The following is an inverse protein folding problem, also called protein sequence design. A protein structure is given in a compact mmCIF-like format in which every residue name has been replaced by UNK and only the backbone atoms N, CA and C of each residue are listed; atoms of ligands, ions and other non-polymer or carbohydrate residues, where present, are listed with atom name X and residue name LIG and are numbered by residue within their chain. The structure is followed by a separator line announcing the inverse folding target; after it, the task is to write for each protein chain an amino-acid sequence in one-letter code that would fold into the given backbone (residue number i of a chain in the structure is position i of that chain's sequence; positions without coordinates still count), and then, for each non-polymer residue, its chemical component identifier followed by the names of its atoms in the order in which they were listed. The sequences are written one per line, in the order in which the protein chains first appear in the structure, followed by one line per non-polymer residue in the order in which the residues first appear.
data_IF_756440204754
#
_entry.id   IF_756440204754
#
_cell.length_a   1.000
_cell.length_b   1.000
_cell.length_c   1.000
_cell.angle_alpha   90.00
_cell.angle_beta   90.00
_cell.angle_gamma   90.00
#
_symmetry.space_group_name_H-M   'P 1'
#
loop_
_entity.id
_entity.type
_entity.pdbx_description
1 polymer ?
#
# COMPACT_ATOMS: atom_id res chain seq x y z
N UNK A 1 -7.66 -3.76 -16.72
CA UNK A 1 -7.23 -3.52 -15.64
C UNK A 1 -6.10 -2.88 -14.89
N UNK A 2 -7.21 -2.80 -13.38
CA UNK A 2 -6.78 -1.94 -12.45
C UNK A 2 -5.12 -1.75 -12.24
N UNK A 3 -5.01 -0.66 -11.53
CA UNK A 3 -3.51 -0.86 -10.83
C UNK A 3 -3.52 -1.87 -9.78
N UNK A 4 -4.35 -1.56 -8.75
CA UNK A 4 -4.61 -2.43 -7.86
C UNK A 4 -4.69 -3.99 -7.65
N UNK A 5 -5.93 -4.31 -8.97
CA UNK A 5 -6.09 -5.86 -9.61
C UNK A 5 -4.25 -6.28 -9.97
N UNK A 6 -3.70 -5.26 -10.43
CA UNK A 6 -2.40 -5.58 -11.29
C UNK A 6 -1.16 -5.96 -9.93
N UNK A 7 -1.34 -5.21 -8.93
CA UNK A 7 -0.18 -5.61 -7.84
C UNK A 7 -0.73 -6.34 -6.95
N UNK A 8 -1.93 -6.53 -6.50
CA UNK A 8 -2.50 -7.44 -5.52
C UNK A 8 -2.59 -8.89 -6.28
N UNK A 9 -2.90 -8.55 -7.84
CA UNK A 9 -3.07 -10.36 -8.06
C UNK A 9 -4.20 -11.11 -7.02
N UNK A 10 -3.47 -12.53 -6.56
CA UNK A 10 -5.32 -12.98 -5.67
C UNK A 10 -4.54 -12.59 -4.58
N UNK A 11 -4.00 -11.62 -3.92
CA UNK A 11 -3.92 -11.10 -2.50
C UNK A 11 -5.07 -10.50 -2.44
N UNK A 12 -5.15 -10.44 -0.75
CA UNK A 12 -6.28 -9.72 -0.38
C UNK A 12 -5.95 -8.62 0.02
N UNK A 13 -6.61 -7.23 0.31
CA UNK A 13 -6.68 -6.10 0.01
C UNK A 13 -6.52 -5.56 1.90
N UNK A 14 -6.30 -6.68 2.64
CA UNK A 14 -6.02 -6.14 4.46
C UNK A 14 -4.39 -5.70 4.33
N UNK A 15 -4.40 -4.71 4.61
CA UNK A 15 -3.18 -3.96 5.04
C UNK A 15 -2.60 -4.01 6.25
N UNK A 16 -1.40 -4.50 6.07
CA UNK A 16 -0.91 -4.78 7.57
C UNK A 16 0.33 -3.71 7.99
N UNK A 17 0.62 -2.90 7.17
CA UNK A 17 1.48 -1.89 7.31
C UNK A 17 1.85 -0.72 6.32
N UNK A 18 1.76 0.28 6.23
CA UNK A 18 2.12 1.36 5.56
C UNK A 18 3.69 2.36 5.38
N UNK A 19 4.40 2.34 5.23
CA UNK A 19 5.33 2.63 5.57
C UNK A 19 6.37 3.57 4.28
N UNK A 20 6.61 5.13 4.86
CA UNK A 20 7.16 5.86 3.63
C UNK A 20 8.82 6.15 4.32
N UNK A 21 9.43 5.43 3.84
CA UNK A 21 10.97 5.65 4.15
C UNK A 21 11.56 7.31 3.15
N UNK A 22 11.55 8.18 3.93
CA UNK A 22 12.54 9.68 3.78
C UNK A 22 13.60 9.88 2.77
N UNK A 23 14.27 8.81 3.39
CA UNK A 23 15.75 8.53 3.35
C UNK A 23 16.13 8.11 1.96
N UNK A 24 15.37 6.75 1.72
CA UNK A 24 15.62 5.72 0.33
C UNK A 24 14.50 6.38 -0.61
N UNK A 25 13.68 7.57 -0.13
CA UNK A 25 12.28 7.71 -0.98
C UNK A 25 10.93 6.86 -1.53
N UNK A 26 11.34 5.69 -0.67
CA UNK A 26 10.57 4.63 -0.69
C UNK A 26 9.16 4.52 -0.35
N UNK A 27 7.75 4.25 -0.67
CA UNK A 27 6.82 3.95 -0.04
C UNK A 27 6.34 2.19 0.10
N UNK A 28 6.15 1.59 0.53
CA UNK A 28 6.02 0.15 0.38
C UNK A 28 4.47 0.18 1.31
N UNK A 29 3.66 -0.95 1.25
CA UNK A 29 2.34 -1.29 1.82
C UNK A 29 2.35 -2.67 1.46
N UNK A 30 1.89 -3.49 3.18
CA UNK A 30 2.47 -4.58 3.51
C UNK A 30 0.61 -5.11 3.42
N UNK A 31 0.79 -5.95 2.85
CA UNK A 31 -0.84 -6.84 2.76
C UNK A 31 -0.84 -8.31 3.30
N UNK A 32 -1.74 -8.74 4.23
CA UNK A 32 -2.45 -9.66 5.30
C UNK A 32 -3.18 -10.26 3.75
N UNK A 33 -3.05 -12.09 3.60
CA UNK A 33 -4.18 -12.62 3.14
C UNK A 33 -5.24 -12.66 3.99
N UNK A 34 -5.16 -12.96 5.20
CA UNK A 34 -6.01 -13.33 6.20
C UNK A 34 -6.25 -12.05 7.33
N UNK A 35 -7.25 -11.30 7.99
CA UNK A 35 -6.84 -10.41 8.82
C UNK A 35 -6.73 -11.01 10.05
N UNK A 36 -6.65 -12.42 9.96
CA UNK A 36 -6.42 -12.98 11.23
C UNK A 36 -5.04 -13.28 11.37
N UNK A 37 -4.10 -13.34 10.13
CA UNK A 37 -2.65 -13.60 10.14
C UNK A 37 -1.68 -12.17 10.49
N UNK A 38 -0.78 -13.10 11.55
CA UNK A 38 0.29 -12.33 12.07
C UNK A 38 1.30 -12.00 11.25
N UNK A 39 1.33 -12.30 10.45
CA UNK A 39 2.73 -11.70 9.30
C UNK A 39 1.79 -11.05 7.84
N UNK A 40 2.79 -10.33 7.25
CA UNK A 40 2.23 -10.34 5.88
C UNK A 40 2.70 -11.28 4.39
N UNK A 41 1.50 -11.28 4.18
CA UNK A 41 2.27 -12.22 2.33
C UNK A 41 2.66 -11.43 1.35
N UNK A 42 2.38 -9.77 1.43
CA UNK A 42 2.30 -9.39 -0.34
C UNK A 42 2.99 -8.20 0.35
N UNK A 43 4.10 -7.54 -0.37
CA UNK A 43 4.73 -6.15 -0.40
C UNK A 43 4.70 -5.73 -1.30
N UNK A 44 3.76 -3.97 -1.72
CA UNK A 44 3.78 -3.42 -3.01
C UNK A 44 4.68 -2.22 -2.41
N UNK A 45 5.56 -2.24 -3.14
CA UNK A 45 6.53 -1.23 -3.32
C UNK A 45 6.90 0.04 -4.48
N UNK A 46 6.47 1.12 -4.08
CA UNK A 46 6.38 2.61 -4.82
C UNK A 46 7.95 3.21 -4.94
N UNK A 47 8.89 2.68 -5.93
CA UNK A 47 9.78 3.26 -5.54
C UNK A 47 10.20 4.99 -6.27
N UNK A 48 11.39 5.68 -5.79
CA UNK A 48 11.86 6.88 -6.39
C UNK A 48 11.09 7.97 -6.78
N UNK A 49 10.38 8.02 -5.17
CA UNK A 49 9.03 8.83 -4.72
C UNK A 49 10.12 10.35 -4.64
N UNK A 50 9.15 11.46 -5.54
CA UNK A 50 9.72 12.55 -5.20
C UNK A 50 8.77 13.48 -4.44
N UNK A 51 7.35 13.11 -4.44
CA UNK A 51 6.41 14.05 -3.43
C UNK A 51 5.75 12.93 -2.99
N UNK A 52 5.54 13.19 -1.25
CA UNK A 52 4.68 12.25 -0.42
C UNK A 52 3.52 13.12 0.03
N UNK A 53 2.29 13.02 0.30
CA UNK A 53 1.21 13.84 1.20
C UNK A 53 0.20 12.71 1.76
N UNK A 54 -0.42 12.84 2.71
CA UNK A 54 -0.77 11.51 3.63
C UNK A 54 -2.27 12.80 3.80
N UNK A 55 -3.75 12.29 3.48
CA UNK A 55 -4.79 12.94 4.57
C UNK A 55 -5.80 11.61 5.14
N UNK A 56 -5.60 12.18 6.45
CA UNK A 56 -6.00 11.42 7.31
C UNK A 56 -7.45 11.40 7.39
N UNK A 57 -8.01 10.11 7.11
CA UNK A 57 -9.92 10.30 6.31
C UNK A 57 -10.42 9.74 7.70
N UNK A 58 -9.75 8.88 9.15
CA UNK A 58 -10.91 8.03 9.71
C UNK A 58 -11.39 9.08 10.62
N UNK A 59 -12.50 8.19 11.29
CA UNK A 59 -13.26 8.87 12.21
C UNK A 59 -12.79 8.31 13.45
N UNK A 60 -13.65 9.09 14.83
CA UNK A 60 -13.08 8.98 15.79
C UNK A 60 -13.34 7.09 16.47
N UNK A 61 -12.86 6.70 16.85
CA UNK A 61 -12.76 5.14 17.05
C UNK A 61 -12.94 4.20 15.93
N UNK A 62 -11.72 4.57 14.63
CA UNK A 62 -11.45 3.92 13.89
C UNK A 62 -10.18 3.21 13.80
N UNK A 63 -9.52 3.65 14.79
CA UNK A 63 -8.07 3.03 14.76
C UNK A 63 -7.81 1.95 15.18
N UNK A 64 -8.92 1.04 15.55
CA UNK A 64 -8.75 0.15 16.19
C UNK A 64 -9.31 -1.34 15.02
N UNK A 65 -9.80 -0.48 13.78
CA UNK A 65 -10.10 -1.25 12.57
C UNK A 65 -9.19 -1.30 11.74
N UNK A 66 -9.41 -2.24 10.92
CA UNK A 66 -7.99 -2.98 10.05
C UNK A 66 -8.70 -1.96 9.06
N UNK A 67 -7.61 -1.69 8.66
CA UNK A 67 -7.15 -0.70 7.46
C UNK A 67 -7.32 -1.81 5.93
N UNK A 68 -7.97 -0.79 4.86
CA UNK A 68 -8.64 -1.67 3.78
C UNK A 68 -7.58 -1.01 2.29
N UNK A 69 -6.75 -1.64 1.68
CA UNK A 69 -6.84 -1.16 0.22
C UNK A 69 -7.93 -0.58 -0.23
N UNK A 70 -8.44 0.36 -0.59
CA UNK A 70 -9.31 0.40 -1.51
C UNK A 70 -9.16 0.84 -2.92
N UNK A 71 -8.59 1.84 -3.41
CA UNK A 71 -8.01 2.03 -4.72
C UNK A 71 -6.26 2.15 -4.81
N UNK A 72 -5.83 1.92 -6.31
CA UNK A 72 -4.67 2.32 -6.70
C UNK A 72 -5.41 3.35 -7.74
N UNK A 73 -4.72 4.36 -8.01
CA UNK A 73 -5.31 4.87 -9.11
C UNK A 73 -4.07 6.14 -9.71
N UNK A 74 -3.46 5.39 -11.23
CA UNK A 74 -2.30 6.10 -11.58
C UNK A 74 -3.40 7.60 -12.89
N UNK A 75 -3.11 9.00 -11.89
CA UNK A 75 -3.81 9.88 -12.44
C UNK A 75 -2.97 10.81 -13.25
N UNK A 76 -1.57 10.32 -13.21
CA UNK A 76 -0.94 10.87 -14.59
C UNK A 76 0.58 9.71 -14.39
N UNK A 77 1.59 9.67 -15.55
CA UNK A 77 2.55 9.25 -15.74
C UNK A 77 3.20 9.21 -14.60
N UNK A 78 3.53 9.89 -13.78
CA UNK A 78 4.08 10.40 -12.30
C UNK A 78 3.12 10.12 -10.87
N UNK A 79 2.19 10.15 -11.12
CA UNK A 79 1.17 10.39 -9.66
C UNK A 79 0.22 9.22 -9.73
N UNK A 80 0.49 8.91 -8.44
CA UNK A 80 -0.65 8.17 -7.61
C UNK A 80 -1.52 8.45 -6.83
N UNK A 81 -2.55 8.04 -6.74
CA UNK A 81 -3.79 8.04 -5.72
C UNK A 81 -3.80 6.90 -4.64
N UNK A 82 -3.58 6.61 -3.65
CA UNK A 82 -3.94 5.23 -3.05
C UNK A 82 -4.65 5.68 -2.08
N UNK A 83 -5.59 5.21 -1.31
CA UNK A 83 -7.14 5.06 -0.80
C UNK A 83 -7.08 3.92 -0.64
N UNK A 84 -7.53 4.12 1.39
CA UNK A 84 -7.39 2.96 1.81
C UNK A 84 -8.48 3.79 2.52
N UNK A 85 -9.13 2.64 3.50
CA UNK A 85 -10.26 3.18 4.40
C UNK A 85 -10.18 4.44 5.30
N UNK A 86 -8.81 4.04 5.89
CA UNK A 86 -8.55 5.21 6.64
C UNK A 86 -8.09 7.03 6.33
N UNK A 87 -6.94 6.43 5.00
CA UNK A 87 -6.55 7.95 4.52
C UNK A 87 -6.94 7.93 2.98
N UNK A 88 -6.02 8.63 2.51
CA UNK A 88 -5.58 9.17 0.73
C UNK A 88 -4.18 9.24 1.11
N UNK A 89 -3.47 8.80 0.26
CA UNK A 89 -2.19 8.94 -0.03
C UNK A 89 -1.99 9.36 -1.24
N UNK A 90 -1.37 10.77 -1.62
CA UNK A 90 -0.71 10.91 -2.86
C UNK A 90 0.48 11.06 -3.45
N UNK A 91 1.08 10.58 -4.13
CA UNK A 91 2.39 10.56 -4.37
C UNK A 91 2.77 10.57 -5.93
N UNK A 92 4.11 11.21 -5.93
CA UNK A 92 4.64 11.65 -7.55
C UNK A 92 5.98 10.45 -7.27
N UNK A 93 6.32 10.01 -8.41
CA UNK A 93 7.43 9.02 -8.43
C UNK A 93 8.27 9.40 -10.06
N UNK A 94 9.35 8.46 -10.07
CA UNK A 94 9.70 8.07 -11.41
C UNK A 94 9.73 7.24 -11.75
N UNK A 95 9.75 6.24 -10.73
CA UNK A 95 10.06 4.24 -10.81
C UNK A 95 8.42 4.05 -10.79
N UNK A 96 8.80 2.61 -11.13
CA UNK A 96 7.50 1.95 -11.39
C UNK A 96 6.98 1.29 -10.50
N UNK A 97 5.31 1.04 -9.97
CA UNK A 97 5.12 0.27 -8.59
C UNK A 97 5.58 -1.27 -8.89
N UNK A 98 5.94 -2.14 -7.84
CA UNK A 98 5.64 -3.24 -8.24
C UNK A 98 5.42 -3.85 -6.85
N UNK A 99 4.64 -5.03 -6.94
CA UNK A 99 4.22 -6.35 -5.93
C UNK A 99 5.90 -7.37 -5.59
N UNK A 100 5.95 -8.11 -4.66
CA UNK A 100 6.62 -9.08 -4.63
C UNK A 100 5.85 -9.92 -3.28
N UNK A 101 6.41 -11.40 -3.54
CA UNK A 101 5.52 -11.85 -2.25
C UNK A 101 6.83 -11.90 -1.34
N UNK A 102 5.96 -11.87 -0.06
CA UNK A 102 7.11 -12.53 1.19
C UNK A 102 6.74 -13.54 1.27
N UNK A 103 8.23 -14.32 1.42
CA UNK A 103 7.98 -15.76 1.97
C UNK A 103 8.68 -15.75 3.31
N UNK A 104 7.50 -16.65 3.94
CA UNK A 104 8.20 -17.19 5.42
C UNK A 104 8.33 -18.55 5.82
N UNK A 105 9.64 -18.53 6.15
CA UNK A 105 10.21 -19.47 6.68
C UNK A 105 9.71 -20.68 7.39
N UNK A 106 9.79 -21.86 7.08
CA UNK A 106 9.01 -22.78 7.96
C UNK A 106 10.46 -23.30 8.25
N UNK A 107 10.67 -23.01 9.48
CA UNK A 107 11.72 -24.27 10.11
C UNK A 107 11.30 -24.92 11.34
#
# INVERSE_FOLDING_TARGET
MTLISKLLGHSSPYIFNIVYDVDVRLLFIECLDDPSDEMPSLRIIFPEISLYSEVNQAEAGDDELMDDLVSLEQVSNKKIVILTCKKEITIELAGKPYAEQIKHQNN
#
